data_IF_447780647412
#
_entry.id   IF_447780647412
#
_cell.length_a   1.000
_cell.length_b   1.000
_cell.length_c   1.000
_cell.angle_alpha   90.00
_cell.angle_beta   90.00
_cell.angle_gamma   90.00
#
_symmetry.space_group_name_H-M   'P 1'
#
loop_
_entity.id
_entity.type
_entity.pdbx_description
1 polymer ?
#
# COMPACT_ATOMS: atom_id res chain seq x y z
N UNK A 1 13.48 -29.80 1.53
CA UNK A 1 14.64 -29.10 1.08
C UNK A 1 14.74 -28.15 2.57
N UNK A 2 15.55 -28.40 2.78
CA UNK A 2 15.95 -27.79 4.79
C UNK A 2 15.77 -26.67 3.93
N UNK A 3 15.16 -25.61 4.50
CA UNK A 3 15.65 -23.81 3.89
C UNK A 3 16.73 -24.03 5.54
N UNK A 4 17.77 -24.12 5.15
CA UNK A 4 18.90 -22.98 5.74
C UNK A 4 18.47 -21.86 6.05
N UNK A 5 18.72 -21.79 7.49
CA UNK A 5 18.38 -20.55 8.08
C UNK A 5 19.06 -19.12 8.13
N UNK A 6 19.39 -19.29 6.30
CA UNK A 6 19.94 -18.11 5.67
C UNK A 6 19.03 -17.35 6.16
N UNK A 7 19.25 -15.90 7.03
CA UNK A 7 18.13 -14.95 6.68
C UNK A 7 18.64 -13.66 5.59
N UNK A 8 17.67 -13.37 4.69
CA UNK A 8 18.16 -12.77 3.66
C UNK A 8 18.02 -11.11 3.58
N UNK A 9 19.29 -9.59 4.40
CA UNK A 9 19.15 -9.29 4.60
C UNK A 9 19.42 -8.22 3.56
N UNK A 10 18.30 -7.29 3.52
CA UNK A 10 18.40 -6.16 2.34
C UNK A 10 18.43 -4.98 3.18
N UNK A 11 19.22 -3.81 3.06
CA UNK A 11 18.89 -2.34 3.34
C UNK A 11 18.90 -1.54 2.33
N UNK A 12 19.26 0.31 3.32
CA UNK A 12 19.36 1.24 2.23
C UNK A 12 19.95 1.97 3.26
N UNK A 13 21.25 2.84 2.89
CA UNK A 13 21.93 3.51 3.38
C UNK A 13 21.53 4.98 2.30
N UNK A 14 21.74 6.13 3.58
CA UNK A 14 22.15 7.71 2.63
C UNK A 14 23.05 7.80 3.86
N UNK A 15 22.92 9.39 3.46
CA UNK A 15 24.54 10.28 3.88
C UNK A 15 23.10 11.03 4.40
N UNK A 16 22.61 11.80 3.57
CA UNK A 16 21.84 12.45 4.22
C UNK A 16 19.96 13.00 3.35
N UNK A 17 18.93 13.33 3.41
CA UNK A 17 18.01 13.29 3.04
C UNK A 17 17.50 14.53 3.71
N UNK A 18 17.12 15.20 2.34
CA UNK A 18 16.57 16.98 2.52
C UNK A 18 15.08 16.78 1.64
N UNK A 19 14.19 17.03 2.12
CA UNK A 19 12.86 17.56 1.32
C UNK A 19 12.67 19.28 1.81
N UNK A 20 11.91 19.71 0.61
CA UNK A 20 12.35 21.19 0.26
C UNK A 20 10.60 21.00 -0.46
N UNK A 21 9.97 21.95 0.38
CA UNK A 21 8.51 22.10 -0.19
C UNK A 21 8.72 23.81 -1.06
N UNK A 22 8.46 23.80 -2.27
CA UNK A 22 8.48 25.27 -2.71
C UNK A 22 7.12 25.43 -3.36
N UNK A 23 6.30 26.55 -2.72
CA UNK A 23 5.34 26.85 -3.12
C UNK A 23 5.16 27.91 -3.91
N UNK A 24 4.86 27.16 -5.68
CA UNK A 24 4.57 27.81 -6.55
C UNK A 24 3.25 29.04 -7.11
N UNK A 25 3.83 29.98 -6.30
CA UNK A 25 3.38 31.14 -6.51
C UNK A 25 2.91 32.51 -5.67
N UNK A 26 3.45 33.26 -7.06
CA UNK A 26 3.78 34.63 -6.84
C UNK A 26 2.84 35.66 -5.46
N UNK A 27 3.91 35.82 -4.84
CA UNK A 27 3.29 37.01 -4.18
C UNK A 27 2.34 38.03 -4.52
N UNK A 28 1.61 37.97 -5.11
CA UNK A 28 0.70 39.13 -5.60
C UNK A 28 -0.73 38.39 -6.23
N UNK A 29 -1.52 38.73 -6.15
CA UNK A 29 -3.02 38.44 -6.48
C UNK A 29 -3.98 37.10 -6.98
N UNK A 30 -4.32 36.91 -5.75
CA UNK A 30 -5.74 35.86 -5.77
C UNK A 30 -5.90 35.07 -7.32
N UNK A 31 -5.51 34.20 -7.18
CA UNK A 31 -5.89 33.12 -8.17
C UNK A 31 -5.52 31.62 -7.56
N UNK A 32 -7.15 30.81 -8.17
CA UNK A 32 -7.58 29.73 -7.95
C UNK A 32 -6.69 28.87 -8.89
N UNK A 33 -5.89 27.99 -8.01
CA UNK A 33 -5.30 26.73 -8.58
C UNK A 33 -3.23 26.61 -8.25
N UNK A 34 -3.85 26.20 -7.27
CA UNK A 34 -2.56 26.01 -6.23
C UNK A 34 -1.70 24.53 -6.43
N UNK A 35 -0.67 24.76 -7.34
CA UNK A 35 0.16 24.02 -8.17
C UNK A 35 1.66 23.94 -6.47
N UNK A 36 1.94 23.00 -6.00
CA UNK A 36 2.59 22.35 -4.94
C UNK A 36 3.92 21.81 -5.46
N UNK A 37 4.78 22.28 -5.45
CA UNK A 37 6.11 21.85 -5.67
C UNK A 37 7.09 21.22 -4.68
N UNK A 38 7.25 20.01 -4.79
CA UNK A 38 8.15 19.06 -3.59
C UNK A 38 9.58 19.02 -4.33
N UNK A 39 10.96 19.32 -3.90
CA UNK A 39 12.04 18.46 -3.97
C UNK A 39 12.18 17.76 -3.52
N UNK A 40 13.20 16.61 -3.31
CA UNK A 40 13.36 16.04 -2.25
C UNK A 40 14.85 15.28 -2.96
N UNK A 41 16.19 15.72 -2.29
CA UNK A 41 17.51 15.47 -2.24
C UNK A 41 17.81 14.64 -1.73
N UNK A 42 18.09 13.55 -2.13
CA UNK A 42 19.43 11.93 -1.36
C UNK A 42 20.64 12.14 -1.79
N UNK A 43 21.11 11.88 -0.60
CA UNK A 43 22.81 12.03 -1.07
C UNK A 43 23.35 10.26 -0.62
N UNK A 44 24.26 10.10 -1.16
CA UNK A 44 24.79 8.72 -1.64
C UNK A 44 24.02 8.12 -1.18
N UNK A 45 22.74 7.67 -1.73
CA UNK A 45 22.09 6.53 -2.00
C UNK A 45 22.25 5.24 -2.13
N UNK A 46 22.64 3.95 -1.06
CA UNK A 46 23.40 2.91 -1.57
C UNK A 46 22.24 1.78 -0.91
N UNK A 47 22.19 0.81 -1.76
CA UNK A 47 21.64 -0.13 -1.67
C UNK A 47 22.43 -1.79 -1.08
N UNK A 48 22.36 -2.23 -0.39
CA UNK A 48 22.75 -3.33 0.48
C UNK A 48 21.70 -4.66 0.32
N UNK A 49 22.30 -5.92 -0.21
CA UNK A 49 21.83 -7.47 -0.64
C UNK A 49 22.71 -8.47 0.43
N UNK A 50 22.38 -8.96 0.85
CA UNK A 50 23.71 -9.93 1.52
C UNK A 50 22.64 -10.89 2.40
N UNK A 51 23.57 -12.28 2.42
CA UNK A 51 22.52 -13.45 3.66
C UNK A 51 23.65 -13.14 4.80
N UNK A 52 22.91 -13.36 6.01
CA UNK A 52 23.54 -13.75 7.05
C UNK A 52 23.26 -14.63 7.53
N UNK A 53 24.57 -15.24 7.86
CA UNK A 53 24.69 -17.01 8.85
C UNK A 53 24.52 -16.06 9.82
N UNK A 54 23.93 -15.89 11.17
CA UNK A 54 23.39 -15.49 12.31
C UNK A 54 21.97 -15.18 12.60
N UNK A 55 21.76 -15.54 13.64
CA UNK A 55 20.01 -15.24 14.49
C UNK A 55 20.34 -14.10 14.54
N UNK A 56 19.51 -13.39 13.69
CA UNK A 56 19.20 -11.88 14.13
C UNK A 56 18.21 -12.52 15.18
N UNK A 57 18.52 -12.67 16.78
CA UNK A 57 17.96 -12.73 17.46
C UNK A 57 16.84 -11.11 17.71
N UNK A 58 15.51 -10.71 17.40
CA UNK A 58 14.89 -10.16 17.76
C UNK A 58 14.20 -9.65 19.09
N UNK A 59 15.51 -10.15 19.72
CA UNK A 59 14.89 -10.25 21.37
C UNK A 59 15.90 -9.39 22.20
N UNK A 60 15.24 -8.48 23.12
CA UNK A 60 15.67 -7.07 23.47
C UNK A 60 16.33 -6.10 22.78
N UNK A 61 15.10 -4.96 22.26
CA UNK A 61 15.38 -3.90 22.25
C UNK A 61 15.47 -3.32 23.44
N UNK A 62 16.93 -2.91 23.91
CA UNK A 62 17.73 -2.56 25.02
C UNK A 62 19.21 -2.69 24.91
N UNK A 63 19.79 -1.87 23.81
CA UNK A 63 20.77 -1.42 24.07
C UNK A 63 21.60 -0.41 23.17
N UNK A 64 21.86 0.72 23.53
CA UNK A 64 22.59 1.59 22.88
C UNK A 64 23.69 1.14 21.69
N UNK A 65 24.54 -0.19 21.83
CA UNK A 65 25.83 -0.35 21.64
C UNK A 65 25.80 -1.05 20.30
N UNK A 66 24.48 -2.08 20.22
CA UNK A 66 24.44 -2.89 18.93
C UNK A 66 24.03 -1.66 17.45
N UNK A 67 23.49 -0.84 17.74
CA UNK A 67 23.62 -0.48 16.39
C UNK A 67 24.61 0.86 15.70
N UNK A 68 25.60 0.81 16.80
CA UNK A 68 27.08 1.25 16.62
C UNK A 68 27.44 0.78 15.24
N UNK A 69 27.81 -1.18 15.40
CA UNK A 69 27.97 -2.04 14.28
C UNK A 69 28.00 -1.54 12.87
N UNK A 70 26.63 -1.13 12.83
CA UNK A 70 25.65 -0.89 11.33
C UNK A 70 26.23 0.47 11.03
N UNK A 71 26.54 1.62 11.45
CA UNK A 71 26.58 3.27 11.42
C UNK A 71 28.59 3.58 11.91
N UNK A 72 29.41 2.55 12.16
CA UNK A 72 30.51 3.24 12.39
C UNK A 72 31.22 2.63 11.33
N UNK A 73 31.96 3.66 10.45
CA UNK A 73 32.59 3.42 9.36
C UNK A 73 34.33 3.91 9.95
N UNK A 74 34.96 2.35 9.48
CA UNK A 74 36.38 2.90 9.77
C UNK A 74 37.54 1.54 9.15
N UNK A 75 36.74 0.25 8.66
CA UNK A 75 37.56 -0.77 8.49
C UNK A 75 36.29 -1.83 8.25
N UNK A 76 36.50 -2.40 7.61
CA UNK A 76 36.22 -3.81 6.19
C UNK A 76 35.43 -3.58 5.77
N UNK A 77 35.37 -3.66 4.53
CA UNK A 77 34.35 -3.22 3.10
C UNK A 77 34.30 -4.82 2.49
N UNK A 78 34.00 -5.77 3.40
CA UNK A 78 33.85 -6.62 3.22
C UNK A 78 32.37 -7.33 3.91
N UNK A 79 31.61 -6.73 4.24
CA UNK A 79 29.87 -7.30 5.39
C UNK A 79 28.92 -7.71 4.58
N UNK A 80 28.76 -6.74 3.49
CA UNK A 80 27.59 -6.21 3.29
C UNK A 80 27.98 -6.11 1.31
N UNK A 81 27.58 -7.07 0.58
CA UNK A 81 27.27 -7.03 -0.78
C UNK A 81 26.76 -5.78 -1.21
N UNK A 82 27.20 -4.43 -1.56
CA UNK A 82 26.58 -3.56 -2.51
C UNK A 82 25.81 -3.86 -3.96
N UNK A 83 24.47 -3.85 -3.77
CA UNK A 83 23.81 -3.68 -5.16
C UNK A 83 23.74 -2.92 -6.08
N UNK A 84 23.69 -1.54 -5.00
CA UNK A 84 23.81 0.05 -5.70
C UNK A 84 24.81 0.69 -5.06
N UNK A 85 25.91 1.01 -5.92
CA UNK A 85 27.44 1.88 -5.13
C UNK A 85 25.98 3.38 -5.00
N UNK A 86 26.65 4.02 -3.68
CA UNK A 86 26.14 5.23 -3.26
C UNK A 86 26.05 6.24 -4.64
N UNK A 87 25.19 6.85 -4.90
CA UNK A 87 24.44 7.84 -5.86
C UNK A 87 23.78 8.77 -5.32
N UNK A 88 24.03 10.28 -5.92
CA UNK A 88 23.01 11.05 -5.02
C UNK A 88 21.63 11.02 -6.43
N UNK A 89 20.41 11.46 -5.41
CA UNK A 89 19.25 11.27 -6.13
C UNK A 89 18.52 12.90 -5.76
N UNK A 90 17.89 13.98 -7.33
CA UNK A 90 17.06 14.83 -6.80
C UNK A 90 15.81 14.19 -7.66
N UNK A 91 15.13 14.40 -6.52
CA UNK A 91 13.34 14.05 -7.18
C UNK A 91 12.96 15.58 -7.17
N UNK A 92 11.98 16.12 -8.32
CA UNK A 92 10.59 17.19 -8.01
C UNK A 92 9.85 16.37 -8.87
N UNK A 93 8.57 16.76 -7.63
CA UNK A 93 7.19 16.22 -7.22
C UNK A 93 6.27 17.20 -7.55
N UNK A 94 5.59 17.88 -8.85
CA UNK A 94 5.04 18.52 -8.50
C UNK A 94 3.18 18.37 -8.75
N UNK A 95 2.36 18.23 -7.93
CA UNK A 95 1.11 18.73 -7.59
C UNK A 95 0.26 19.50 -8.23
N UNK A 96 -0.70 18.86 -8.97
CA UNK A 96 -1.72 19.88 -9.12
C UNK A 96 -3.13 19.57 -8.37
N UNK A 97 -3.14 20.72 -7.19
CA UNK A 97 -4.55 21.05 -6.43
C UNK A 97 -5.73 20.95 -7.12
N UNK A 98 -5.64 21.82 -8.20
CA UNK A 98 -7.22 21.99 -9.02
C UNK A 98 -7.03 21.02 -9.49
N UNK A 99 -8.82 20.49 -8.65
CA UNK A 99 -9.52 19.39 -8.27
C UNK A 99 -9.99 19.06 -10.47
N UNK A 100 -10.05 19.88 -11.40
CA UNK A 100 -10.64 20.00 -12.71
C UNK A 100 -9.43 19.30 -13.45
N UNK A 101 -10.26 17.78 -13.98
CA UNK A 101 -9.42 17.07 -15.13
C UNK A 101 -9.31 17.88 -16.34
N UNK A 102 -9.13 18.77 -16.49
CA UNK A 102 -9.40 19.95 -17.65
C UNK A 102 -8.26 19.33 -18.85
N UNK A 103 -8.01 17.83 -19.47
CA UNK A 103 -7.42 18.12 -20.46
C UNK A 103 -6.31 17.42 -20.72
N UNK A 104 -4.97 18.32 -20.07
CA UNK A 104 -3.89 18.43 -20.85
C UNK A 104 -2.85 18.48 -20.19
N UNK A 105 -2.81 18.13 -18.37
CA UNK A 105 -1.97 18.16 -18.00
C UNK A 105 -1.86 17.35 -16.45
N UNK A 106 -0.89 16.41 -16.73
CA UNK A 106 -0.90 15.19 -15.34
C UNK A 106 -1.45 15.79 -14.06
N UNK A 107 -1.78 14.69 -13.01
CA UNK A 107 -1.98 15.39 -11.56
C UNK A 107 -0.83 15.50 -10.64
N UNK A 108 0.26 14.30 -11.79
CA UNK A 108 1.09 14.27 -10.71
C UNK A 108 2.39 14.22 -11.42
N UNK A 109 3.16 15.24 -12.06
CA UNK A 109 4.53 14.70 -12.45
C UNK A 109 5.65 14.90 -11.39
N UNK A 110 6.26 13.76 -11.70
CA UNK A 110 7.73 13.64 -10.92
C UNK A 110 8.87 13.53 -12.14
N UNK A 111 9.99 14.11 -11.62
CA UNK A 111 11.35 14.09 -12.34
C UNK A 111 12.12 14.11 -11.43
N UNK A 112 13.04 12.73 -12.03
CA UNK A 112 13.91 12.26 -10.77
C UNK A 112 15.73 12.29 -11.52
N UNK A 113 15.89 13.40 -11.17
CA UNK A 113 17.48 13.34 -11.63
C UNK A 113 18.60 12.74 -10.92
N UNK A 114 19.28 11.61 -11.87
CA UNK A 114 19.96 10.53 -10.71
C UNK A 114 21.54 10.71 -11.28
N UNK A 115 22.32 10.97 -10.10
CA UNK A 115 23.71 10.93 -10.98
C UNK A 115 24.41 9.84 -11.25
N UNK A 116 25.83 9.02 -11.94
CA UNK A 116 26.10 8.01 -12.47
C UNK A 116 25.48 6.44 -11.66
N UNK A 117 24.88 6.16 -11.49
CA UNK A 117 24.24 4.79 -10.80
C UNK A 117 25.16 3.22 -11.34
N UNK A 118 25.83 3.08 -10.58
CA UNK A 118 26.57 1.61 -11.07
C UNK A 118 26.03 0.75 -9.78
N UNK A 119 25.31 -0.66 -10.65
CA UNK A 119 24.75 -1.65 -10.04
C UNK A 119 25.51 -2.70 -10.11
N UNK A 120 25.79 -3.64 -9.32
CA UNK A 120 26.82 -4.74 -9.21
C UNK A 120 25.62 -5.81 -8.45
N UNK A 121 25.30 -6.84 -9.36
CA UNK A 121 24.77 -7.97 -8.88
C UNK A 121 25.53 -9.47 -9.23
N UNK A 122 25.58 -9.79 -7.61
CA UNK A 122 26.01 -11.13 -7.74
C UNK A 122 25.13 -12.07 -8.19
N UNK A 123 25.30 -13.53 -8.28
CA UNK A 123 24.24 -14.63 -8.60
C UNK A 123 23.40 -15.40 -7.75
N UNK A 124 23.61 -14.92 -5.99
CA UNK A 124 23.19 -15.00 -5.04
C UNK A 124 22.27 -13.97 -4.46
N UNK A 125 22.68 -12.91 -4.83
CA UNK A 125 21.79 -11.33 -4.71
C UNK A 125 21.21 -11.57 -5.88
N UNK A 126 20.86 -11.84 -6.91
CA UNK A 126 19.75 -12.11 -8.26
C UNK A 126 18.76 -13.10 -7.29
N UNK A 127 19.07 -14.20 -6.93
CA UNK A 127 17.96 -15.40 -5.84
C UNK A 127 17.26 -14.83 -5.53
N UNK A 128 17.57 -14.00 -4.50
CA UNK A 128 17.53 -13.09 -2.99
C UNK A 128 16.52 -12.14 -4.08
N UNK A 129 16.36 -11.29 -4.82
CA UNK A 129 15.86 -10.42 -5.33
C UNK A 129 14.31 -11.19 -6.13
N UNK A 130 14.46 -12.25 -6.96
CA UNK A 130 13.81 -13.27 -7.27
C UNK A 130 12.60 -13.58 -6.08
N UNK A 131 13.40 -13.99 -4.92
CA UNK A 131 12.46 -14.99 -3.75
C UNK A 131 11.64 -13.47 -3.23
N UNK A 132 12.75 -12.07 -3.11
CA UNK A 132 11.57 -11.14 -2.55
C UNK A 132 10.32 -11.00 -3.58
N UNK A 133 10.62 -10.56 -4.66
CA UNK A 133 9.45 -10.68 -5.74
C UNK A 133 8.15 -11.77 -5.74
N UNK A 134 8.73 -13.13 -5.45
CA UNK A 134 7.53 -13.74 -4.80
C UNK A 134 7.07 -13.33 -3.66
N UNK A 135 7.53 -13.23 -2.60
CA UNK A 135 6.99 -12.63 -1.42
C UNK A 135 6.58 -11.26 -1.36
N UNK A 136 6.31 -10.47 -2.24
CA UNK A 136 5.86 -9.20 -2.78
C UNK A 136 4.44 -9.58 -3.24
N UNK A 137 4.13 -10.38 -4.18
CA UNK A 137 3.22 -10.95 -4.84
C UNK A 137 2.71 -11.79 -4.11
N UNK A 138 2.89 -12.60 -3.07
CA UNK A 138 2.17 -13.58 -1.80
C UNK A 138 1.93 -12.63 -0.90
N UNK A 139 2.14 -11.30 -0.77
CA UNK A 139 2.14 -10.41 0.39
C UNK A 139 0.93 -10.18 -0.79
N UNK A 140 0.59 -9.48 -1.72
CA UNK A 140 -0.33 -8.23 -2.35
C UNK A 140 -1.74 -9.08 -2.14
N UNK A 141 -1.37 -10.56 -2.80
CA UNK A 141 -2.13 -11.68 -2.28
C UNK A 141 -3.19 -11.80 -0.84
N UNK A 142 -1.95 -12.36 0.20
CA UNK A 142 -2.62 -11.62 1.55
C UNK A 142 -3.07 -10.39 1.91
N UNK A 143 -3.01 -9.48 1.39
CA UNK A 143 -3.83 -8.72 1.46
C UNK A 143 -4.67 -8.32 0.75
N UNK A 144 -5.18 -8.91 -0.31
CA UNK A 144 -6.63 -9.38 -0.68
C UNK A 144 -7.28 -10.52 -0.37
N UNK A 145 -6.81 -11.17 0.47
CA UNK A 145 -7.72 -12.54 0.70
C UNK A 145 -7.28 -12.93 2.22
N UNK A 146 -6.83 -12.05 2.97
CA UNK A 146 -6.21 -12.28 4.20
C UNK A 146 -7.50 -12.67 5.28
N UNK A 147 -8.51 -11.78 4.55
CA UNK A 147 -9.67 -11.93 5.68
C UNK A 147 -10.19 -13.80 6.11
N UNK A 148 -9.56 -14.72 4.87
CA UNK A 148 -10.04 -16.06 4.66
C UNK A 148 -9.11 -16.79 5.45
N UNK A 149 -8.51 -16.02 5.93
CA UNK A 149 -7.01 -17.01 6.08
C UNK A 149 -7.82 -17.51 8.17
N UNK A 150 -7.12 -18.77 7.87
CA UNK A 150 -7.37 -19.07 9.74
C UNK A 150 -6.68 -18.74 10.63
N UNK A 151 -7.29 -17.89 11.57
CA UNK A 151 -6.24 -17.44 12.31
C UNK A 151 -5.49 -18.13 13.46
N UNK A 152 -6.85 -18.94 14.43
CA UNK A 152 -6.19 -20.30 14.90
C UNK A 152 -4.71 -20.98 14.72
N UNK A 153 -4.56 -21.38 13.28
CA UNK A 153 -3.92 -21.97 12.66
C UNK A 153 -3.03 -21.65 11.63
N UNK A 154 -1.54 -21.34 12.60
CA UNK A 154 -0.45 -21.03 11.95
C UNK A 154 0.19 -21.79 11.15
N UNK A 155 1.14 -21.80 10.22
CA UNK A 155 1.73 -22.92 9.97
C UNK A 155 2.86 -23.26 10.71
N UNK A 156 3.65 -22.50 11.69
CA UNK A 156 4.62 -22.69 12.44
C UNK A 156 3.83 -23.64 13.80
N UNK A 157 2.71 -23.79 13.91
CA UNK A 157 2.15 -24.28 14.89
C UNK A 157 1.62 -26.44 14.53
N UNK A 158 1.38 -26.34 13.39
CA UNK A 158 0.59 -27.43 12.50
C UNK A 158 -0.37 -28.31 13.51
N UNK A 159 -1.46 -27.43 14.16
CA UNK A 159 -2.14 -28.27 14.50
C UNK A 159 -3.06 -29.30 14.21
N UNK A 160 -3.60 -30.24 14.55
CA UNK A 160 -4.46 -31.03 14.02
C UNK A 160 -5.66 -30.47 12.74
N UNK A 161 -5.78 -30.86 11.58
CA UNK A 161 -6.43 -30.67 10.72
C UNK A 161 -6.13 -28.87 10.11
N UNK A 162 -5.19 -28.79 10.18
CA UNK A 162 -4.35 -27.54 9.51
C UNK A 162 -4.41 -27.68 7.82
N UNK A 163 -4.31 -28.75 7.34
CA UNK A 163 -4.45 -28.78 6.21
C UNK A 163 -5.39 -28.93 5.17
N UNK A 164 -6.54 -29.00 5.80
CA UNK A 164 -8.20 -28.87 5.41
C UNK A 164 -8.10 -27.62 5.65
N UNK A 165 -8.00 -26.78 6.87
CA UNK A 165 -8.31 -25.39 6.52
C UNK A 165 -7.68 -24.27 6.04
N UNK A 166 -5.88 -24.75 5.47
CA UNK A 166 -5.44 -23.96 4.50
C UNK A 166 -6.01 -24.10 3.18
N UNK A 167 -6.66 -25.26 2.79
CA UNK A 167 -7.15 -26.28 1.80
C UNK A 167 -8.27 -25.03 1.73
N UNK A 168 -9.31 -25.04 2.59
CA UNK A 168 -10.62 -23.78 2.48
C UNK A 168 -10.38 -22.76 2.19
N UNK A 169 -9.36 -22.34 3.12
CA UNK A 169 -8.95 -20.74 2.95
C UNK A 169 -8.10 -20.42 1.42
N UNK A 170 -7.40 -21.15 0.47
CA UNK A 170 -7.16 -21.06 -1.10
C UNK A 170 -8.32 -21.12 -1.88
N UNK A 171 -9.17 -22.21 -1.22
CA UNK A 171 -10.58 -22.37 -2.18
C UNK A 171 -11.57 -21.15 -2.73
N UNK A 172 -11.51 -21.32 -1.10
CA UNK A 172 -12.50 -19.43 -0.90
C UNK A 172 -11.64 -18.32 -1.53
N UNK A 173 -10.03 -18.04 -1.27
CA UNK A 173 -9.84 -17.15 -1.81
C UNK A 173 -9.84 -16.70 -3.35
N UNK A 174 -10.03 -18.13 -4.17
CA UNK A 174 -10.58 -18.11 -5.70
C UNK A 174 -11.68 -17.88 -5.84
N UNK A 175 -12.93 -18.77 -4.82
CA UNK A 175 -13.87 -18.27 -5.31
C UNK A 175 -14.75 -17.27 -4.76
N UNK A 176 -13.84 -16.79 -4.00
CA UNK A 176 -14.64 -15.09 -3.63
C UNK A 176 -14.73 -14.36 -5.29
N UNK A 177 -13.45 -14.24 -5.62
CA UNK A 177 -13.81 -13.26 -6.94
C UNK A 177 -14.77 -14.31 -8.00
N UNK A 178 -14.32 -15.17 -8.27
CA UNK A 178 -15.75 -15.66 -9.10
C UNK A 178 -16.92 -15.36 -8.75
N UNK A 179 -17.54 -15.82 -7.33
CA UNK A 179 -18.78 -15.34 -7.13
C UNK A 179 -19.21 -14.06 -6.59
N UNK A 180 -18.00 -13.45 -6.60
CA UNK A 180 -18.41 -11.94 -6.86
C UNK A 180 -18.79 -11.18 -8.31
N UNK A 181 -17.90 -11.95 -9.55
CA UNK A 181 -18.35 -11.51 -10.55
C UNK A 181 -19.49 -12.33 -10.72
N UNK A 182 -19.81 -12.93 -11.00
CA UNK A 182 -21.40 -13.93 -11.33
C UNK A 182 -22.21 -12.89 -10.53
N UNK A 183 -21.93 -13.07 -9.08
CA UNK A 183 -23.27 -11.71 -8.50
C UNK A 183 -23.55 -10.89 -9.26
N UNK A 184 -22.08 -10.11 -9.44
CA UNK A 184 -22.60 -8.62 -10.19
C UNK A 184 -23.30 -8.74 -11.56
N UNK A 185 -23.41 -9.73 -12.20
CA UNK A 185 -23.98 -9.74 -13.02
C UNK A 185 -25.04 -10.54 -13.18
N UNK A 186 -25.47 -11.06 -11.92
CA UNK A 186 -26.99 -11.27 -11.80
C UNK A 186 -27.69 -10.61 -11.70
N UNK A 187 -29.49 -10.65 -12.36
CA UNK A 187 -30.92 -10.15 -11.94
C UNK A 187 -30.94 -10.03 -11.08
N UNK A 188 -30.99 -10.93 -9.96
CA UNK A 188 -31.15 -10.89 -8.52
C UNK A 188 -30.35 -9.72 -7.81
N UNK A 189 -28.81 -9.88 -7.98
CA UNK A 189 -28.13 -8.89 -7.49
C UNK A 189 -28.78 -7.19 -7.59
N UNK A 190 -29.01 -7.34 -9.52
CA UNK A 190 -29.59 -6.01 -9.76
C UNK A 190 -31.02 -5.44 -9.02
N UNK A 191 -31.81 -6.40 -9.27
CA UNK A 191 -33.25 -6.32 -7.99
C UNK A 191 -32.90 -5.75 -6.77
N UNK A 192 -32.11 -6.71 -5.85
CA UNK A 192 -31.40 -6.32 -4.78
C UNK A 192 -30.90 -4.67 -4.56
N UNK A 193 -30.07 -4.38 -5.60
CA UNK A 193 -29.94 -3.26 -5.65
C UNK A 193 -30.40 -2.17 -5.97
N UNK A 194 -31.25 -2.04 -6.66
CA UNK A 194 -32.50 -1.33 -6.97
C UNK A 194 -33.49 -1.09 -5.93
N UNK A 195 -33.58 -2.15 -4.73
CA UNK A 195 -34.65 -2.38 -3.96
C UNK A 195 -33.82 -1.19 -2.69
N UNK A 196 -32.44 -1.44 -2.63
CA UNK A 196 -31.44 -1.01 -1.51
C UNK A 196 -31.82 0.71 -1.88
N UNK A 197 -31.51 0.93 -3.31
CA UNK A 197 -31.37 2.43 -3.65
C UNK A 197 -33.00 2.77 -3.17
N UNK A 198 -33.87 2.61 -3.43
CA UNK A 198 -35.69 2.52 -2.85
C UNK A 198 -35.57 2.95 -1.61
N UNK A 199 -35.56 2.12 -0.95
CA UNK A 199 -34.72 2.35 0.60
C UNK A 199 -34.07 3.48 1.17
N UNK A 200 -32.54 3.73 0.79
CA UNK A 200 -32.05 4.84 0.74
C UNK A 200 -32.45 6.12 0.55
N UNK A 201 -33.77 5.97 -0.32
CA UNK A 201 -34.35 7.53 -1.14
C UNK A 201 -35.16 7.28 0.36
N UNK A 202 -36.34 7.01 0.44
CA UNK A 202 -36.80 6.85 1.74
C UNK A 202 -36.10 7.60 2.79
N UNK A 203 -35.28 7.06 3.35
CA UNK A 203 -34.50 6.94 4.33
C UNK A 203 -34.10 8.45 4.56
N UNK A 204 -33.12 9.02 3.19
CA UNK A 204 -32.92 10.14 2.94
C UNK A 204 -34.13 11.48 3.06
N UNK A 205 -34.92 11.29 2.47
CA UNK A 205 -36.49 11.92 2.46
C UNK A 205 -36.99 12.38 4.31
N UNK A 206 -36.74 10.87 4.81
CA UNK A 206 -37.21 11.46 6.10
C UNK A 206 -36.33 12.25 6.55
N UNK A 207 -34.98 11.70 6.38
CA UNK A 207 -33.96 12.50 7.02
C UNK A 207 -33.96 13.99 6.66
N UNK A 208 -34.00 14.31 5.33
CA UNK A 208 -34.15 15.97 4.78
C UNK A 208 -35.41 16.50 5.91
N UNK A 209 -36.90 15.74 5.82
CA UNK A 209 -37.71 16.18 6.37
C UNK A 209 -37.21 16.77 7.98
N UNK A 210 -37.29 15.41 8.60
CA UNK A 210 -36.08 15.85 9.96
C UNK A 210 -35.54 17.13 10.59
N UNK A 211 -35.06 16.77 9.42
CA UNK A 211 -33.23 18.27 9.40
C UNK A 211 -34.32 19.64 9.27
N UNK A 212 -35.38 19.70 8.64
CA UNK A 212 -36.05 21.07 8.30
C UNK A 212 -37.46 20.84 9.63
N UNK A 213 -37.21 20.27 10.29
CA UNK A 213 -38.32 20.56 11.44
C UNK A 213 -37.39 20.78 12.58
N UNK A 214 -35.89 20.76 12.66
CA UNK A 214 -35.06 20.93 13.59
C UNK A 214 -35.13 19.93 15.04
N UNK A 215 -35.51 18.45 14.42
CA UNK A 215 -35.36 17.19 15.27
C UNK A 215 -34.17 16.84 15.51
N UNK A 216 -33.70 16.22 16.59
CA UNK A 216 -32.00 15.48 16.71
C UNK A 216 -32.91 14.39 16.51
N UNK A 217 -32.05 13.85 15.49
CA UNK A 217 -31.44 12.26 14.79
C UNK A 217 -30.59 11.35 15.47
N UNK A 218 -31.64 10.52 16.68
CA UNK A 218 -30.63 9.39 16.82
C UNK A 218 -30.30 8.32 16.14
N UNK A 219 -29.06 8.27 15.80
CA UNK A 219 -28.37 7.27 14.76
C UNK A 219 -28.76 5.94 15.26
N UNK A 220 -29.50 5.22 14.73
CA UNK A 220 -30.26 3.48 15.05
C UNK A 220 -28.85 3.16 13.84
N UNK A 221 -28.32 2.09 14.08
CA UNK A 221 -27.06 1.21 13.54
C UNK A 221 -27.36 0.70 12.34
N UNK A 222 -28.55 0.57 11.78
CA UNK A 222 -28.96 0.29 11.00
C UNK A 222 -28.93 1.47 9.80
N UNK A 223 -29.27 2.36 10.35
CA UNK A 223 -29.16 3.50 8.71
C UNK A 223 -27.44 3.58 8.25
N UNK A 224 -26.64 3.58 9.41
CA UNK A 224 -25.36 3.68 9.04
C UNK A 224 -24.73 2.51 8.04
N UNK A 225 -25.25 0.83 8.48
CA UNK A 225 -24.79 0.10 7.21
C UNK A 225 -25.78 0.21 6.04
N UNK A 226 -26.98 0.90 6.23
CA UNK A 226 -27.41 1.02 4.26
C UNK A 226 -27.01 2.47 3.94
N UNK A 227 -26.02 2.87 4.66
CA UNK A 227 -25.76 4.41 3.82
C UNK A 227 -24.02 3.90 3.13
N UNK A 228 -23.52 3.15 4.19
CA UNK A 228 -22.00 2.68 3.24
C UNK A 228 -22.47 2.09 2.04
N UNK A 229 -23.47 0.62 2.35
CA UNK A 229 -24.07 -0.05 0.80
C UNK A 229 -23.85 0.45 0.12
N UNK A 230 -25.31 1.42 0.17
CA UNK A 230 -25.54 2.73 -0.56
C UNK A 230 -24.72 3.08 -1.55
N UNK A 231 -23.56 4.20 -1.18
CA UNK A 231 -22.93 4.86 -1.33
C UNK A 231 -21.38 3.83 -2.25
N UNK A 232 -21.27 2.79 -1.65
CA UNK A 232 -20.38 2.20 -2.68
C UNK A 232 -21.03 1.40 -3.81
N UNK A 233 -22.34 1.03 -3.75
CA UNK A 233 -23.47 0.77 -4.94
C UNK A 233 -23.03 1.60 -5.74
N UNK A 234 -23.72 3.27 -5.80
CA UNK A 234 -23.57 4.77 -6.53
C UNK A 234 -22.62 4.69 -6.95
N UNK A 235 -21.09 4.60 -6.60
CA UNK A 235 -20.06 4.48 -7.04
C UNK A 235 -19.30 3.47 -8.23
N UNK A 236 -19.99 2.77 -7.59
CA UNK A 236 -19.85 1.44 -9.30
C UNK A 236 -20.64 1.32 -9.99
N UNK A 237 -21.73 2.27 -10.06
CA UNK A 237 -22.72 2.73 -11.38
C UNK A 237 -21.83 3.26 -11.95
N UNK A 238 -21.14 4.58 -11.82
CA UNK A 238 -20.55 5.51 -12.43
C UNK A 238 -19.61 4.72 -13.38
N UNK A 239 -18.95 4.21 -12.22
CA UNK A 239 -18.01 3.39 -13.53
C UNK A 239 -18.40 2.39 -14.44
N UNK A 240 -19.40 2.03 -14.36
CA UNK A 240 -19.94 0.63 -15.69
C UNK A 240 -20.68 1.91 -16.50
N UNK A 241 -21.55 3.31 -16.36
CA UNK A 241 -22.45 3.86 -16.96
C UNK A 241 -21.95 5.24 -17.63
N UNK A 242 -20.19 5.00 -17.30
CA UNK A 242 -18.99 5.98 -17.87
C UNK A 242 -18.83 5.51 -19.64
N UNK A 243 -19.60 5.93 -20.55
CA UNK A 243 -18.64 4.96 -22.14
C UNK A 243 -17.06 5.40 -22.45
#
# INVERSE_FOLDING_TARGET
MQLDSAQILFGLRFSSLTVKQNPVGSSSGKLVGGQVNKTLDIKGLAIYCGTHKGIIESTSLDDETDYKFWCNEGSESNLFDHLLHPFDVSVSLVFNRAGKLDGDSPQYSIVAELTAMAMCLNEVQLQHILTLSDYFSTSCLREKYGRYRPWGSPLSRKLDGWQKLWWHYAQESVLSDVRKKLKKSSWRYLGQRLNYRRKYITLYKTKLELLQREQVFVFSWSCIHASIESSQAIHSFLVICKP
#
